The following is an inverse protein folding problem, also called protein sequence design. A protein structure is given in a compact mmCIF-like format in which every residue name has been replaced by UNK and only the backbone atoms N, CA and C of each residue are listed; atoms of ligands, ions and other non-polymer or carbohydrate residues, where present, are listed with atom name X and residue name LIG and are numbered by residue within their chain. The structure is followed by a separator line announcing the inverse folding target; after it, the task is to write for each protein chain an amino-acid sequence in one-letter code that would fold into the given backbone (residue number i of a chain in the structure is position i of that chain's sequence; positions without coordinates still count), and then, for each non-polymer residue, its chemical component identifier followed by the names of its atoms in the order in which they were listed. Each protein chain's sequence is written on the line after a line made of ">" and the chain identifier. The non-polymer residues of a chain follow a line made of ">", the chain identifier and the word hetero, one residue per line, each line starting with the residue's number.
data_IF_898008533782
#
_entry.id   IF_898008533782
#
_cell.length_a   1.000
_cell.length_b   1.000
_cell.length_c   1.000
_cell.angle_alpha   90.00
_cell.angle_beta   90.00
_cell.angle_gamma   90.00
#
_symmetry.space_group_name_H-M   'P 1'
#
loop_
_entity.id
_entity.type
_entity.pdbx_description
1 polymer ?
#
# COMPACT_ATOMS: atom_id res chain seq x y z
N UNK A 1 25.54 14.40 -23.36
CA UNK A 1 24.94 13.07 -22.36
C UNK A 1 23.73 14.13 -22.37
N UNK A 2 22.07 13.28 -22.99
CA UNK A 2 21.23 13.88 -22.57
C UNK A 2 20.48 12.84 -21.02
N UNK A 3 20.79 14.22 -20.52
CA UNK A 3 19.68 13.78 -19.19
C UNK A 3 18.40 13.60 -19.03
N UNK A 4 18.15 12.38 -18.66
CA UNK A 4 16.76 11.61 -18.89
C UNK A 4 16.06 12.03 -17.56
N UNK A 5 14.77 12.22 -17.39
CA UNK A 5 14.45 12.33 -16.09
C UNK A 5 14.08 10.55 -15.63
N UNK A 6 14.02 10.70 -13.99
CA UNK A 6 13.10 9.31 -13.11
C UNK A 6 11.82 9.95 -13.45
N UNK A 7 11.31 8.87 -14.00
CA UNK A 7 9.08 9.17 -13.87
C UNK A 7 8.87 8.01 -13.65
N UNK A 8 8.24 8.18 -11.77
CA UNK A 8 7.81 7.38 -10.67
C UNK A 8 5.93 7.68 -11.31
N UNK A 9 5.76 6.38 -10.92
CA UNK A 9 3.80 6.00 -11.43
C UNK A 9 3.61 5.29 -9.95
N UNK A 10 2.89 5.20 -9.26
CA UNK A 10 1.74 4.23 -7.87
C UNK A 10 0.89 4.71 -8.54
N UNK A 11 -0.08 3.48 -8.51
CA UNK A 11 -1.47 3.42 -9.09
C UNK A 11 -2.08 2.63 -7.94
N UNK A 12 -3.32 2.84 -7.07
CA UNK A 12 -3.77 2.55 -6.03
C UNK A 12 -5.28 2.20 -5.79
N UNK A 13 -5.55 0.85 -6.12
CA UNK A 13 -7.13 0.63 -6.41
C UNK A 13 -7.54 -0.49 -5.16
N UNK A 14 -8.74 -0.26 -5.23
CA UNK A 14 -9.46 -0.30 -4.13
C UNK A 14 -10.43 -1.37 -4.73
N UNK A 15 -11.06 -2.79 -4.20
CA UNK A 15 -12.12 -3.35 -4.47
C UNK A 15 -12.62 -4.32 -3.42
N UNK A 16 -13.49 -5.33 -3.64
CA UNK A 16 -14.26 -5.95 -2.95
C UNK A 16 -14.83 -5.66 -1.50
N UNK A 17 -15.69 -4.62 -1.88
CA UNK A 17 -15.99 -3.84 -0.98
C UNK A 17 -17.31 -4.14 0.07
N UNK A 18 -17.12 -4.51 1.04
CA UNK A 18 -18.00 -4.81 1.71
C UNK A 18 -18.03 -4.10 3.45
N UNK A 19 -19.77 -4.06 4.29
CA UNK A 19 -19.90 -3.53 5.32
C UNK A 19 -18.81 -4.58 6.38
N UNK A 20 -18.37 -3.49 6.82
CA UNK A 20 -17.44 -4.13 8.36
C UNK A 20 -17.79 -2.90 9.24
N UNK A 21 -18.14 -3.39 10.11
CA UNK A 21 -18.52 -2.53 11.56
C UNK A 21 -19.41 -1.46 11.10
N UNK A 22 -20.40 -1.46 10.43
CA UNK A 22 -21.00 -0.21 9.93
C UNK A 22 -20.76 0.70 8.73
N UNK A 23 -19.20 0.35 8.28
CA UNK A 23 -18.55 1.02 7.33
C UNK A 23 -18.35 0.02 5.89
N UNK A 24 -18.53 0.71 4.95
CA UNK A 24 -18.40 -0.11 3.86
C UNK A 24 -16.89 0.30 3.05
N UNK A 25 -15.73 -1.20 3.82
CA UNK A 25 -14.51 -0.95 3.26
C UNK A 25 -13.82 -2.16 2.30
N UNK A 26 -13.17 -1.32 1.78
CA UNK A 26 -12.31 -2.69 0.73
C UNK A 26 -11.80 -3.68 1.06
N UNK A 27 -11.58 -4.92 0.93
CA UNK A 27 -10.87 -6.08 1.28
C UNK A 27 -10.01 -6.77 0.49
N UNK A 28 -9.82 -5.55 -0.89
CA UNK A 28 -8.70 -5.83 -2.07
C UNK A 28 -7.91 -4.51 -1.95
N UNK A 29 -6.89 -4.15 -1.64
CA UNK A 29 -6.17 -3.67 -2.11
C UNK A 29 -5.10 -3.89 -3.02
N UNK A 30 -4.72 -3.23 -3.94
CA UNK A 30 -3.86 -2.99 -5.59
C UNK A 30 -2.97 -2.25 -5.29
N UNK A 31 -1.76 -2.18 -5.31
CA UNK A 31 -1.26 -1.18 -5.47
C UNK A 31 0.11 -1.72 -6.83
N UNK A 32 0.15 -0.56 -7.90
CA UNK A 32 1.00 -0.95 -9.33
C UNK A 32 1.92 0.07 -9.38
N UNK A 33 3.11 -0.63 -9.06
CA UNK A 33 4.23 0.57 -9.44
C UNK A 33 5.15 1.02 -10.60
N UNK A 34 5.26 1.86 -11.00
CA UNK A 34 6.33 1.97 -11.92
C UNK A 34 7.40 3.13 -12.21
N UNK A 35 8.90 2.61 -12.07
CA UNK A 35 9.84 3.78 -12.19
C UNK A 35 10.43 3.64 -13.35
N UNK A 36 10.38 4.71 -14.43
CA UNK A 36 11.31 4.25 -16.03
C UNK A 36 12.55 5.78 -15.45
N UNK A 37 13.81 4.73 -15.86
CA UNK A 37 14.99 5.57 -15.38
C UNK A 37 15.63 5.47 -16.11
N UNK A 38 17.27 5.82 -16.37
CA UNK A 38 17.82 5.76 -17.42
C UNK A 38 18.84 4.10 -17.86
N UNK A 39 18.23 3.59 -16.41
CA UNK A 39 19.12 2.15 -16.59
C UNK A 39 17.76 1.40 -16.73
N UNK A 40 16.71 1.38 -17.15
CA UNK A 40 15.38 0.72 -17.53
C UNK A 40 13.83 1.10 -16.78
N UNK A 41 12.88 0.29 -16.84
CA UNK A 41 11.81 0.26 -16.56
C UNK A 41 11.57 -0.37 -15.57
N UNK A 42 11.38 -0.76 -13.97
CA UNK A 42 10.79 -1.42 -13.15
C UNK A 42 9.66 -1.02 -12.93
N UNK A 43 8.30 -2.37 -13.03
CA UNK A 43 7.50 -2.19 -12.70
C UNK A 43 7.25 -3.45 -11.52
N UNK A 44 6.61 -3.66 -10.13
CA UNK A 44 5.90 -3.94 -9.79
C UNK A 44 4.63 -4.26 -9.06
N UNK A 45 3.67 -5.09 -8.92
CA UNK A 45 2.37 -5.59 -8.68
C UNK A 45 2.44 -5.79 -7.23
N UNK A 46 1.50 -5.72 -6.19
CA UNK A 46 1.43 -5.83 -4.62
C UNK A 46 -0.45 -6.43 -4.74
N UNK A 47 -0.92 -7.33 -4.09
CA UNK A 47 -1.93 -7.45 -4.13
C UNK A 47 -2.25 -7.76 -2.68
N UNK A 48 -2.82 -7.14 -1.70
CA UNK A 48 -3.43 -7.61 -0.21
C UNK A 48 -4.79 -7.66 -0.18
N UNK A 49 -5.04 -8.89 0.44
CA UNK A 49 -6.18 -8.71 0.88
C UNK A 49 -6.54 -8.67 2.61
N UNK A 50 -7.53 -8.03 2.63
CA UNK A 50 -8.04 -7.99 3.71
C UNK A 50 -8.82 -8.62 4.60
N UNK A 51 -9.06 -9.39 5.47
CA UNK A 51 -9.45 -11.06 6.00
C UNK A 51 -10.17 -10.81 7.41
N UNK A 52 -9.85 -9.15 7.95
CA UNK A 52 -10.29 -8.78 9.62
C UNK A 52 -10.11 -7.79 9.79
N UNK A 53 -11.19 -6.89 10.27
CA UNK A 53 -11.55 -5.51 11.02
C UNK A 53 -11.87 -5.46 12.26
N UNK A 54 -11.02 -5.44 12.84
CA UNK A 54 -11.07 -4.95 14.95
C UNK A 54 -11.13 -3.63 14.71
N UNK A 55 -12.44 -2.89 15.46
CA UNK A 55 -12.87 -1.52 15.76
C UNK A 55 -12.11 -1.38 17.21
N UNK A 56 -11.77 -0.19 17.48
CA UNK A 56 -11.33 0.09 19.02
C UNK A 56 -10.54 -0.63 19.49
N UNK A 57 -9.91 -1.60 18.89
CA UNK A 57 -9.22 -2.24 20.29
C UNK A 57 -7.83 -1.77 20.74
N UNK A 58 -8.04 -1.97 21.93
CA UNK A 58 -6.92 -1.16 22.59
C UNK A 58 -5.59 -2.14 22.04
N UNK A 59 -4.57 -1.06 21.81
CA UNK A 59 -2.93 -1.73 21.42
C UNK A 59 -2.16 -1.40 22.00
N UNK A 60 -1.88 -2.40 22.54
CA UNK A 60 -0.62 -2.36 24.28
C UNK A 60 0.84 -1.60 23.48
N UNK A 61 1.15 -0.81 24.37
CA UNK A 61 2.11 0.32 24.03
C UNK A 61 3.34 -0.55 23.94
N UNK A 62 3.88 -2.10 24.40
CA UNK A 62 4.78 -2.33 24.35
C UNK A 62 4.83 -2.95 22.80
N UNK A 63 3.78 -2.90 22.38
CA UNK A 63 3.71 -3.66 20.58
C UNK A 63 4.80 -2.74 19.99
N UNK A 64 4.94 -0.97 20.37
CA UNK A 64 5.86 -0.54 19.25
C UNK A 64 7.38 -0.01 20.04
N UNK A 65 8.18 -0.56 19.11
CA UNK A 65 9.64 -0.80 19.45
C UNK A 65 10.25 0.47 18.49
N UNK A 66 10.46 2.07 19.27
CA UNK A 66 10.73 2.93 18.47
C UNK A 66 12.21 2.62 19.19
N UNK A 67 13.40 2.22 18.04
CA UNK A 67 14.73 1.87 18.06
C UNK A 67 15.34 3.54 17.67
N UNK A 68 16.24 4.43 18.50
CA UNK A 68 16.11 5.55 18.11
C UNK A 68 17.36 5.73 17.40
N UNK A 69 18.15 4.73 16.83
CA UNK A 69 19.47 4.61 16.56
C UNK A 69 19.53 4.80 15.19
#
# INVERSE_FOLDING_TARGET
>A
VEEREIRNKMVEEFSDFKIEGGLTLPHTYKITLSVDAQGGTFLADWIAKLTQFDFNQPIDPSSFSVNPN
#
